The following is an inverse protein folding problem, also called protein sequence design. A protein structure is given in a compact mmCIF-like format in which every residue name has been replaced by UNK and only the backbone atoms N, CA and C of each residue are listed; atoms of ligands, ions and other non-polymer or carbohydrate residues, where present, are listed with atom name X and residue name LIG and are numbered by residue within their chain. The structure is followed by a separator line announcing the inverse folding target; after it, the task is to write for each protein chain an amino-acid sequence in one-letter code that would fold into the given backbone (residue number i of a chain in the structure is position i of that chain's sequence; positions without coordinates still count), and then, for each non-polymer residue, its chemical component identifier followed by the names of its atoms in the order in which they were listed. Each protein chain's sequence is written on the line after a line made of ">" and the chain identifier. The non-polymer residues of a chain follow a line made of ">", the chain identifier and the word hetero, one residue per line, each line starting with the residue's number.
data_IF_132795641270
#
_entry.id   IF_132795641270
#
_cell.length_a   1.000
_cell.length_b   1.000
_cell.length_c   1.000
_cell.angle_alpha   90.00
_cell.angle_beta   90.00
_cell.angle_gamma   90.00
#
_symmetry.space_group_name_H-M   'P 1'
#
loop_
_entity.id
_entity.type
_entity.pdbx_description
1 polymer ?
#
# COMPACT_ATOMS: atom_id res chain seq x y z
N UNK A 1 -12.27 -4.13 33.01
CA UNK A 1 -11.72 -4.00 31.66
C UNK A 1 -11.46 -2.66 31.66
N UNK A 2 -9.59 -2.58 31.69
CA UNK A 2 -9.15 -1.25 31.84
C UNK A 2 -9.53 -1.02 30.34
N UNK A 3 -10.00 0.43 30.42
CA UNK A 3 -10.02 1.41 29.03
C UNK A 3 -8.74 2.42 29.09
N UNK A 4 -7.69 1.64 27.92
CA UNK A 4 -6.80 2.71 27.96
C UNK A 4 -7.73 3.90 27.11
N UNK A 5 -7.19 5.13 27.49
CA UNK A 5 -7.16 6.64 27.32
C UNK A 5 -7.20 6.95 25.54
N UNK A 6 -6.25 6.18 25.64
CA UNK A 6 -5.57 6.72 24.08
C UNK A 6 -5.83 5.16 23.23
N UNK A 7 -5.53 4.62 21.94
CA UNK A 7 -5.51 3.57 21.26
C UNK A 7 -3.57 3.94 20.76
N UNK A 8 -2.53 2.99 20.96
CA UNK A 8 -1.04 3.47 20.69
C UNK A 8 -1.44 2.03 19.32
N UNK A 9 -1.00 2.67 18.34
CA UNK A 9 -0.61 1.80 17.18
C UNK A 9 1.29 1.39 17.32
N UNK A 10 1.59 0.17 17.29
CA UNK A 10 2.42 -0.42 17.19
C UNK A 10 3.18 0.72 15.32
N UNK A 11 4.28 1.21 15.69
CA UNK A 11 4.49 2.02 14.05
C UNK A 11 6.38 0.65 13.66
N UNK A 12 6.34 -0.20 14.51
CA UNK A 12 8.00 -1.07 14.34
C UNK A 12 7.45 -2.31 13.97
N UNK A 13 8.17 -3.41 13.41
CA UNK A 13 8.22 -4.55 13.26
C UNK A 13 8.78 -5.51 14.65
N UNK A 14 7.41 -6.36 15.13
CA UNK A 14 7.73 -6.93 16.14
C UNK A 14 9.18 -7.43 16.55
N UNK A 15 9.71 -7.79 17.23
CA UNK A 15 11.31 -7.97 17.72
C UNK A 15 11.22 -9.50 17.81
N UNK A 16 12.32 -10.04 17.83
CA UNK A 16 12.63 -11.37 18.36
C UNK A 16 12.04 -12.53 16.53
N UNK A 17 11.54 -11.96 15.68
CA UNK A 17 11.41 -12.84 14.46
C UNK A 17 12.30 -13.10 13.67
N UNK A 18 12.55 -14.95 13.78
CA UNK A 18 13.29 -15.10 12.79
C UNK A 18 12.80 -15.53 11.31
N UNK A 19 12.98 -14.44 9.99
CA UNK A 19 12.73 -15.22 8.76
C UNK A 19 13.44 -16.59 8.51
N UNK A 20 14.52 -17.33 9.20
CA UNK A 20 15.24 -18.24 8.45
C UNK A 20 14.33 -19.45 9.24
N UNK A 21 13.69 -19.64 10.39
CA UNK A 21 13.10 -20.08 10.97
C UNK A 21 11.20 -19.42 11.35
N UNK A 22 10.80 -18.87 10.37
CA UNK A 22 9.00 -18.28 10.43
C UNK A 22 8.43 -19.08 12.01
N UNK A 23 8.48 -20.49 11.88
CA UNK A 23 7.05 -21.41 12.38
C UNK A 23 8.31 -21.51 14.32
N UNK A 24 9.26 -20.93 14.46
CA UNK A 24 9.84 -21.33 15.93
C UNK A 24 8.94 -20.63 16.70
N UNK A 25 8.55 -19.49 16.90
CA UNK A 25 7.97 -18.88 17.87
C UNK A 25 6.46 -18.73 17.41
N UNK A 26 5.50 -19.75 17.58
CA UNK A 26 3.76 -19.48 17.56
C UNK A 26 4.03 -17.79 17.59
N UNK A 27 4.35 -16.66 18.97
CA UNK A 27 3.76 -15.19 18.95
C UNK A 27 4.22 -14.70 18.12
N UNK A 28 5.62 -14.54 17.76
CA UNK A 28 6.21 -13.73 17.23
C UNK A 28 5.88 -13.95 15.47
N UNK A 29 5.76 -15.29 15.31
CA UNK A 29 4.99 -15.30 14.08
C UNK A 29 3.65 -14.64 13.74
N UNK A 30 2.57 -14.56 14.73
CA UNK A 30 1.41 -14.21 14.88
C UNK A 30 1.49 -12.70 14.34
N UNK A 31 2.42 -11.85 15.36
CA UNK A 31 2.38 -10.81 15.78
C UNK A 31 3.28 -10.05 14.18
N UNK A 32 4.05 -10.77 13.59
CA UNK A 32 4.52 -10.54 12.19
C UNK A 32 3.49 -10.35 11.13
N UNK A 33 2.32 -11.70 11.22
CA UNK A 33 1.31 -11.23 10.50
C UNK A 33 0.13 -10.17 10.81
N UNK A 34 0.38 -9.72 11.90
CA UNK A 34 -0.52 -8.71 11.98
C UNK A 34 0.16 -7.42 11.32
N UNK A 35 1.73 -6.81 11.73
CA UNK A 35 2.46 -6.27 11.32
C UNK A 35 2.27 -5.96 9.69
N UNK A 36 2.63 -7.49 9.41
CA UNK A 36 2.29 -7.04 7.45
C UNK A 36 1.30 -6.84 7.12
N UNK A 37 -0.50 -7.38 7.20
CA UNK A 37 -1.38 -7.06 7.00
C UNK A 37 -1.82 -5.51 7.24
N UNK A 38 -0.84 -5.36 8.59
CA UNK A 38 -0.99 -3.38 8.94
C UNK A 38 -0.40 -2.46 8.07
N UNK A 39 0.58 -3.09 7.34
CA UNK A 39 2.12 -2.61 6.44
C UNK A 39 1.06 -2.27 5.09
N UNK A 40 0.45 -3.60 4.41
CA UNK A 40 -0.59 -3.53 3.43
C UNK A 40 -1.92 -2.49 3.44
N UNK A 41 -2.50 -1.99 4.64
CA UNK A 41 -3.15 -1.55 4.90
C UNK A 41 -2.80 0.07 4.46
N UNK A 42 -1.18 -0.03 4.92
CA UNK A 42 -1.33 1.12 5.02
C UNK A 42 -0.55 1.96 3.47
N UNK A 43 -0.13 1.09 2.59
CA UNK A 43 -0.18 0.81 1.37
C UNK A 43 -1.27 1.21 0.31
N UNK A 44 -2.39 0.83 1.19
CA UNK A 44 -3.84 0.76 0.46
C UNK A 44 -4.48 2.36 0.52
N UNK A 45 -3.97 2.33 1.72
CA UNK A 45 -4.28 4.16 2.33
C UNK A 45 -3.44 5.09 1.66
N UNK A 46 -2.47 4.90 1.25
CA UNK A 46 -1.72 5.66 0.54
C UNK A 46 -1.71 5.97 -1.23
N UNK A 47 -2.18 4.55 -1.17
CA UNK A 47 -3.03 5.24 -3.30
C UNK A 47 -4.14 5.60 -3.02
N UNK A 48 -5.61 5.20 -1.89
CA UNK A 48 -6.25 6.20 -1.81
C UNK A 48 -6.26 7.97 -1.39
N UNK A 49 -5.40 8.20 -0.57
CA UNK A 49 -4.81 9.13 -0.54
C UNK A 49 -4.48 10.09 -2.48
N UNK A 50 -3.55 9.31 -3.06
CA UNK A 50 -3.17 9.57 -3.88
C UNK A 50 -4.92 10.04 -5.23
N UNK A 51 -5.30 9.04 -5.16
CA UNK A 51 -6.74 8.96 -5.87
C UNK A 51 -7.63 9.90 -5.23
N UNK A 52 -7.55 10.21 -3.88
CA UNK A 52 -8.18 11.55 -3.77
C UNK A 52 -7.97 12.61 -4.49
N UNK A 53 -6.16 13.36 -4.39
CA UNK A 53 -5.43 14.27 -4.66
C UNK A 53 -6.01 14.29 -6.25
N UNK A 54 -5.66 12.99 -6.88
CA UNK A 54 -5.98 12.86 -8.38
C UNK A 54 -7.72 13.46 -8.55
N UNK A 55 -8.19 13.45 -7.55
CA UNK A 55 -9.90 13.59 -8.41
C UNK A 55 -10.07 15.05 -7.70
N UNK A 56 -9.44 15.05 -6.63
CA UNK A 56 -9.30 17.16 -6.60
C UNK A 56 -8.71 17.75 -7.71
N UNK A 57 -7.13 17.18 -7.98
CA UNK A 57 -6.85 17.73 -9.72
C UNK A 57 -8.19 17.75 -10.84
N UNK A 58 -9.02 16.72 -10.79
CA UNK A 58 -9.67 16.48 -12.22
C UNK A 58 -11.19 17.65 -11.82
N UNK A 59 -11.23 17.70 -10.60
CA UNK A 59 -12.23 18.85 -10.44
C UNK A 59 -11.79 20.35 -10.58
N UNK A 60 -10.53 20.80 -10.60
CA UNK A 60 -10.08 22.23 -10.61
C UNK A 60 -9.27 22.43 -11.44
N UNK A 61 -8.89 21.43 -12.35
CA UNK A 61 -8.59 22.00 -14.02
C UNK A 61 -9.36 22.07 -14.78
N UNK A 62 -10.57 21.18 -14.74
CA UNK A 62 -11.88 20.80 -15.55
C UNK A 62 -11.06 20.50 -16.98
N UNK A 63 -11.20 20.88 -17.98
CA UNK A 63 -10.41 20.53 -19.14
C UNK A 63 -8.95 20.49 -19.61
N UNK A 64 -7.85 20.90 -18.85
CA UNK A 64 -6.55 20.94 -18.53
C UNK A 64 -6.34 19.74 -18.14
N UNK A 65 -7.44 18.62 -17.48
CA UNK A 65 -7.10 17.50 -16.36
C UNK A 65 -5.96 16.47 -17.12
N UNK A 66 -5.79 16.29 -18.52
CA UNK A 66 -5.09 15.43 -19.56
C UNK A 66 -3.81 15.72 -19.23
N UNK A 67 -3.57 17.01 -19.07
CA UNK A 67 -2.11 17.38 -18.75
C UNK A 67 -1.45 17.64 -17.52
N UNK A 68 -2.36 18.96 -17.15
CA UNK A 68 -1.72 18.81 -15.48
C UNK A 68 -1.84 17.96 -14.48
N UNK A 69 -2.72 17.09 -14.65
CA UNK A 69 -2.89 15.92 -13.64
C UNK A 69 -2.41 14.27 -14.19
N UNK A 70 -1.67 14.13 -15.02
CA UNK A 70 -1.33 13.37 -15.62
C UNK A 70 -0.01 12.83 -14.53
N UNK A 71 0.70 13.25 -14.23
CA UNK A 71 1.93 12.77 -13.11
C UNK A 71 1.26 12.10 -11.93
N UNK A 72 -0.22 12.92 -11.22
CA UNK A 72 -0.75 12.03 -10.16
C UNK A 72 -1.56 11.05 -10.84
N UNK A 73 -1.84 11.12 -11.86
CA UNK A 73 -2.53 9.48 -12.27
C UNK A 73 -1.60 8.64 -12.64
N UNK A 74 -0.34 9.12 -13.02
CA UNK A 74 0.79 7.46 -13.21
C UNK A 74 0.93 7.68 -12.03
N UNK A 75 1.49 8.13 -11.05
CA UNK A 75 1.61 8.11 -9.35
C UNK A 75 0.64 6.83 -9.07
N UNK A 76 -0.25 7.31 -8.90
CA UNK A 76 -1.61 6.32 -8.73
C UNK A 76 -1.92 5.04 -9.11
N UNK A 77 -1.59 5.25 -10.33
CA UNK A 77 -1.01 3.60 -11.07
C UNK A 77 -0.36 2.89 -10.58
N UNK A 78 0.95 3.76 -10.27
CA UNK A 78 2.25 3.19 -9.97
C UNK A 78 1.73 2.34 -8.31
N UNK A 79 1.13 3.08 -7.70
CA UNK A 79 1.02 3.12 -6.41
C UNK A 79 -0.10 2.06 -5.58
N UNK A 80 -0.90 1.94 -7.02
CA UNK A 80 -1.58 0.49 -7.20
C UNK A 80 -1.03 -0.96 -7.08
N UNK A 81 -0.17 -0.91 -8.36
CA UNK A 81 0.78 -1.86 -8.68
C UNK A 81 1.23 -3.25 -7.40
N UNK A 82 0.85 -4.03 -7.28
CA UNK A 82 1.23 -4.81 -6.32
C UNK A 82 0.60 -4.59 -4.59
N UNK A 83 -0.05 -4.12 -4.86
CA UNK A 83 -1.25 -3.26 -3.61
C UNK A 83 -2.60 -3.90 -3.23
N UNK A 84 -2.69 -4.71 -2.39
CA UNK A 84 -4.41 -5.33 -2.74
C UNK A 84 -4.65 -6.87 -2.05
N UNK A 85 -5.71 -7.72 -2.66
CA UNK A 85 -5.62 -9.32 -2.60
C UNK A 85 -6.31 -9.27 -3.82
N UNK A 86 -5.12 -10.50 -4.79
CA UNK A 86 -5.52 -10.55 -6.02
C UNK A 86 -4.80 -11.12 -6.97
N UNK A 87 -4.75 -10.96 -8.12
CA UNK A 87 -4.07 -11.01 -9.46
C UNK A 87 -3.19 -9.59 -9.67
N UNK A 88 -3.80 -8.75 -9.22
CA UNK A 88 -2.76 -7.13 -9.48
C UNK A 88 -2.28 -7.06 -8.87
N UNK A 89 -2.52 -7.76 -7.40
CA UNK A 89 -1.53 -7.30 -5.88
C UNK A 89 -0.11 -8.30 -5.88
N UNK A 90 0.09 -9.19 -6.80
CA UNK A 90 1.33 -9.40 -6.90
C UNK A 90 2.16 -8.49 -6.96
N UNK A 91 3.39 -9.16 -6.08
CA UNK A 91 4.88 -8.33 -6.41
C UNK A 91 5.13 -7.90 -7.24
N UNK A 92 5.51 -6.64 -7.89
CA UNK A 92 6.68 -6.27 -9.21
C UNK A 92 7.36 -7.26 -9.65
N UNK A 93 7.87 -8.34 -9.35
CA UNK A 93 8.96 -9.15 -10.01
C UNK A 93 7.85 -10.49 -11.01
N UNK A 94 6.86 -10.36 -10.03
CA UNK A 94 5.76 -11.28 -10.98
C UNK A 94 4.93 -10.71 -12.11
N UNK A 95 4.45 -9.93 -12.30
CA UNK A 95 3.59 -9.15 -13.10
C UNK A 95 4.65 -9.02 -14.31
N UNK A 96 3.99 -9.31 -15.56
CA UNK A 96 4.44 -9.82 -16.81
C UNK A 96 5.45 -8.47 -17.29
N UNK A 97 6.44 -8.37 -17.94
CA UNK A 97 7.14 -7.32 -18.56
C UNK A 97 6.20 -5.94 -18.82
N UNK A 98 6.57 -4.79 -18.27
CA UNK A 98 6.17 -4.08 -18.62
C UNK A 98 5.90 -3.49 -20.13
N UNK A 99 4.79 -3.17 -20.62
CA UNK A 99 4.28 -2.69 -21.75
C UNK A 99 4.73 -1.14 -21.73
N UNK A 100 5.81 -0.56 -22.62
CA UNK A 100 6.08 -0.11 -22.97
C UNK A 100 5.06 0.64 -23.39
N UNK A 101 4.31 1.59 -22.70
CA UNK A 101 2.89 2.85 -22.89
C UNK A 101 4.14 3.88 -23.67
N UNK A 102 4.59 3.71 -24.43
CA UNK A 102 5.19 4.63 -26.03
C UNK A 102 4.41 4.53 -27.26
N UNK A 103 3.56 5.11 -27.02
CA UNK A 103 2.62 5.29 -28.46
C UNK A 103 1.46 5.91 -27.88
#
# INVERSE_FOLDING_TARGET
>A
MVRKAKVEFDEQAPDGFDPANPYGDPVAMLEMREHLVREKWIQIETAKILRDRLRWCYRIEGVNHIQKCRHLARQYLDATRGVGWGKDSRPPELHGPKKDLDD
#
